data_IF_797935218575
#
_entry.id   IF_797935218575
#
_cell.length_a   1.000
_cell.length_b   1.000
_cell.length_c   1.000
_cell.angle_alpha   90.00
_cell.angle_beta   90.00
_cell.angle_gamma   90.00
#
_symmetry.space_group_name_H-M   'P 1'
#
loop_
_entity.id
_entity.type
_entity.pdbx_description
1 polymer ?
#
# COMPACT_ATOMS: atom_id res chain seq x y z
N UNK A 1 8.43 -8.26 -51.72
CA UNK A 1 9.79 -7.81 -50.76
C UNK A 1 9.14 -6.89 -49.74
N UNK A 2 9.05 -8.38 -48.70
CA UNK A 2 8.50 -8.38 -47.44
C UNK A 2 9.80 -7.18 -46.49
N UNK A 3 9.26 -6.50 -45.69
CA UNK A 3 9.74 -5.30 -44.44
C UNK A 3 9.61 -5.95 -43.21
N UNK A 4 10.18 -7.29 -43.08
CA UNK A 4 10.26 -7.64 -41.97
C UNK A 4 11.32 -6.92 -40.92
N UNK A 5 10.84 -6.39 -40.01
CA UNK A 5 11.87 -6.23 -38.62
C UNK A 5 12.14 -7.45 -37.89
N UNK A 6 13.10 -7.84 -38.53
CA UNK A 6 13.67 -9.59 -37.59
C UNK A 6 14.15 -9.27 -36.53
N UNK A 7 14.83 -7.79 -35.99
CA UNK A 7 15.57 -8.26 -35.11
C UNK A 7 15.39 -6.38 -34.23
N UNK A 8 14.71 -7.02 -32.70
CA UNK A 8 14.50 -6.30 -32.07
C UNK A 8 15.78 -5.09 -31.47
N UNK A 9 16.88 -5.65 -31.22
CA UNK A 9 18.27 -5.20 -31.33
C UNK A 9 18.65 -3.77 -32.58
N UNK A 10 18.74 -3.92 -34.00
CA UNK A 10 18.33 -3.27 -34.62
C UNK A 10 17.47 -2.00 -34.34
N UNK A 11 16.07 -2.30 -34.18
CA UNK A 11 15.30 -1.21 -33.48
C UNK A 11 15.95 -0.83 -32.61
N UNK A 12 16.93 -1.32 -31.41
CA UNK A 12 17.21 -0.76 -30.23
C UNK A 12 18.66 -0.26 -30.86
N UNK A 13 19.38 -0.45 -32.04
CA UNK A 13 20.33 0.11 -32.61
C UNK A 13 20.08 1.28 -33.51
N UNK A 14 18.87 1.58 -33.87
CA UNK A 14 18.61 2.60 -34.53
C UNK A 14 19.36 3.58 -35.40
N UNK A 15 20.24 3.00 -35.67
CA UNK A 15 21.40 3.35 -36.71
C UNK A 15 22.36 4.22 -36.10
N UNK A 16 22.40 4.11 -34.48
CA UNK A 16 23.36 4.83 -33.85
C UNK A 16 22.86 5.75 -33.08
N UNK A 17 21.59 5.89 -33.25
CA UNK A 17 21.27 7.15 -32.21
C UNK A 17 20.70 6.45 -30.76
N UNK A 18 20.52 5.08 -30.98
CA UNK A 18 19.81 4.92 -29.90
C UNK A 18 20.72 4.76 -28.44
N UNK A 19 21.89 5.05 -28.59
CA UNK A 19 22.99 5.31 -27.37
C UNK A 19 22.57 6.63 -27.17
N UNK A 20 21.95 7.67 -27.66
CA UNK A 20 21.46 8.54 -27.18
C UNK A 20 20.62 8.94 -26.63
N UNK A 21 19.45 7.89 -27.41
CA UNK A 21 17.85 8.52 -26.61
C UNK A 21 17.52 7.32 -25.29
N UNK A 22 18.18 6.46 -25.49
CA UNK A 22 18.05 5.38 -24.34
C UNK A 22 18.55 6.15 -22.36
N UNK A 23 19.64 6.11 -22.56
CA UNK A 23 19.84 7.40 -21.52
C UNK A 23 19.18 8.83 -21.29
N UNK A 24 18.65 9.68 -22.38
CA UNK A 24 17.74 10.78 -22.20
C UNK A 24 16.57 9.82 -21.49
N UNK A 25 15.87 8.88 -21.84
CA UNK A 25 14.70 8.53 -21.48
C UNK A 25 14.82 7.41 -19.87
N UNK A 26 16.05 7.13 -19.84
CA UNK A 26 16.75 6.13 -18.84
C UNK A 26 16.45 7.35 -17.66
N UNK A 27 16.92 8.59 -17.81
CA UNK A 27 17.02 9.51 -16.69
C UNK A 27 15.77 10.36 -16.13
N UNK A 28 14.76 10.37 -17.37
CA UNK A 28 13.29 10.48 -16.99
C UNK A 28 12.34 9.47 -16.20
N UNK A 29 12.37 8.40 -16.96
CA UNK A 29 11.93 6.82 -16.30
C UNK A 29 12.38 6.59 -14.80
N UNK A 30 14.20 6.88 -15.08
CA UNK A 30 14.78 6.72 -13.51
C UNK A 30 13.82 7.82 -12.44
N UNK A 31 13.69 9.35 -12.66
CA UNK A 31 13.49 10.32 -12.02
C UNK A 31 12.11 10.23 -11.16
N UNK A 32 11.39 9.64 -12.38
CA UNK A 32 9.76 9.35 -12.30
C UNK A 32 9.67 8.13 -11.35
N UNK A 33 10.62 7.32 -11.48
CA UNK A 33 10.33 5.98 -10.65
C UNK A 33 11.10 6.33 -8.86
N UNK A 34 11.99 7.10 -9.01
CA UNK A 34 12.23 7.55 -7.65
C UNK A 34 11.02 8.46 -6.94
N UNK A 35 10.48 9.33 -7.74
CA UNK A 35 9.52 10.23 -7.02
C UNK A 35 8.09 9.52 -6.90
N UNK A 36 7.61 8.11 -8.07
CA UNK A 36 6.79 7.13 -7.93
C UNK A 36 7.11 5.97 -6.29
N UNK A 37 8.02 6.07 -6.24
CA UNK A 37 8.97 4.92 -4.89
C UNK A 37 8.39 5.45 -3.63
N UNK A 38 9.04 6.71 -3.72
CA UNK A 38 8.75 7.70 -2.56
C UNK A 38 7.42 8.02 -2.35
N UNK A 39 6.62 8.24 -2.77
CA UNK A 39 4.86 8.82 -2.73
C UNK A 39 4.62 6.82 -2.24
N UNK A 40 4.99 5.65 -2.91
CA UNK A 40 4.88 4.72 -3.02
C UNK A 40 4.77 4.16 -1.25
N UNK A 41 6.42 4.00 -1.10
CA UNK A 41 6.95 3.83 0.33
C UNK A 41 6.24 4.34 1.58
N UNK A 42 6.13 5.93 1.19
CA UNK A 42 4.70 6.81 2.27
C UNK A 42 3.93 6.29 2.50
N UNK A 43 2.82 6.01 1.21
CA UNK A 43 1.51 5.11 1.28
C UNK A 43 1.43 3.99 2.38
N UNK A 44 2.93 3.06 1.61
CA UNK A 44 3.08 2.03 2.44
C UNK A 44 3.49 1.71 4.23
N UNK A 45 3.91 2.96 4.26
CA UNK A 45 4.06 3.25 5.51
C UNK A 45 3.05 3.33 6.50
N UNK A 46 2.12 4.02 5.86
CA UNK A 46 0.93 5.00 6.35
C UNK A 46 0.12 4.01 6.74
N UNK A 47 -0.15 2.66 5.25
CA UNK A 47 -1.49 1.98 5.51
C UNK A 47 -0.80 0.49 6.95
N UNK A 48 0.77 0.19 6.75
CA UNK A 48 1.30 -0.24 7.41
C UNK A 48 0.63 -0.21 9.24
N UNK A 49 0.75 1.10 9.68
CA UNK A 49 0.59 1.82 10.90
C UNK A 49 -1.00 1.69 11.13
N UNK A 50 -1.71 1.87 10.22
CA UNK A 50 -3.32 1.79 10.43
C UNK A 50 -3.64 0.24 10.20
N UNK A 51 -2.86 -0.97 10.00
CA UNK A 51 -3.11 -2.47 9.47
C UNK A 51 -2.89 -2.81 11.25
N UNK A 52 -1.69 -1.98 12.06
CA UNK A 52 -1.21 -2.56 13.19
C UNK A 52 -2.41 -2.00 14.36
N UNK A 53 -2.73 -0.88 14.21
CA UNK A 53 -3.95 -0.10 14.79
C UNK A 53 -5.29 -0.95 15.35
N UNK A 54 -5.64 -1.42 13.84
CA UNK A 54 -6.80 -2.48 13.63
C UNK A 54 -6.59 -3.39 14.25
N UNK A 55 -5.59 -4.17 14.21
CA UNK A 55 -5.08 -5.50 14.95
C UNK A 55 -5.72 -5.40 16.75
N UNK A 56 -4.78 -4.17 17.18
CA UNK A 56 -5.44 -3.90 18.64
C UNK A 56 -6.80 -3.96 19.52
N UNK A 57 -7.35 -3.36 18.14
CA UNK A 57 -8.70 -2.99 18.31
C UNK A 57 -9.87 -4.13 18.26
N UNK A 58 -8.98 -4.69 17.26
CA UNK A 58 -9.93 -5.73 16.53
C UNK A 58 -9.62 -7.17 18.29
N UNK A 59 -8.52 -7.20 19.23
CA UNK A 59 -8.29 -8.13 20.22
C UNK A 59 -8.66 -7.29 21.50
N UNK A 60 -9.85 -6.14 21.72
CA UNK A 60 -9.91 -5.45 22.49
C UNK A 60 -11.42 -6.47 22.22
N UNK A 61 -11.78 -7.88 23.77
CA UNK A 61 -13.06 -8.31 23.34
C UNK A 61 -13.87 -7.27 24.37
N UNK A 62 -14.87 -7.14 23.67
CA UNK A 62 -15.98 -6.44 24.15
C UNK A 62 -16.22 -7.00 25.62
N UNK A 63 -15.58 -6.34 26.27
CA UNK A 63 -15.65 -6.29 27.90
C UNK A 63 -16.72 -5.38 28.07
N UNK A 64 -18.17 -5.40 27.39
CA UNK A 64 -19.67 -4.75 27.74
C UNK A 64 -20.45 -5.59 28.20
N UNK A 65 -19.87 -6.62 27.99
CA UNK A 65 -20.97 -8.07 28.67
C UNK A 65 -20.54 -8.25 30.71
N UNK A 66 -20.38 -7.25 31.20
CA UNK A 66 -20.11 -7.29 32.61
C UNK A 66 -21.72 -6.77 32.92
N UNK A 67 -22.80 -7.73 32.90
CA UNK A 67 -24.10 -7.18 33.36
C UNK A 67 -24.02 -6.82 34.81
N UNK A 68 -24.71 -5.83 35.01
CA UNK A 68 -24.41 -4.65 36.06
C UNK A 68 -24.62 -5.48 37.15
N UNK A 69 -23.56 -5.64 38.16
CA UNK A 69 -23.59 -6.06 39.38
C UNK A 69 -24.90 -5.52 40.37
N UNK A 70 -25.31 -4.30 39.88
CA UNK A 70 -26.13 -3.27 40.15
C UNK A 70 -27.57 -3.81 39.64
N UNK A 71 -27.98 -4.64 38.92
CA UNK A 71 -29.56 -5.08 38.95
C UNK A 71 -29.70 -6.22 39.71
N UNK A 72 -28.75 -7.01 40.34
CA UNK A 72 -29.30 -8.02 41.49
C UNK A 72 -29.53 -6.86 42.73
N UNK A 73 -28.96 -6.34 42.78
CA UNK A 73 -28.89 -5.19 44.43
C UNK A 73 -30.16 -4.34 44.27
N UNK A 74 -30.72 -4.19 43.11
CA UNK A 74 -32.37 -3.39 42.94
C UNK A 74 -33.66 -4.19 43.07
N UNK A 75 -33.41 -5.60 42.92
CA UNK A 75 -34.42 -6.63 42.73
C UNK A 75 -34.47 -6.43 44.90
N UNK A 76 -33.55 -6.96 45.65
CA UNK A 76 -33.33 -6.97 46.93
C UNK A 76 -33.82 -5.69 48.05
N UNK A 77 -33.66 -4.43 47.13
CA UNK A 77 -34.37 -3.68 47.97
C UNK A 77 -35.92 -3.35 47.62
N UNK A 78 -36.68 -3.84 46.77
CA UNK A 78 -37.78 -3.63 46.27
C UNK A 78 -38.87 -4.20 47.75
N UNK A 79 -37.82 -5.45 47.99
CA UNK A 79 -38.72 -6.22 49.01
C UNK A 79 -39.09 -6.24 50.47
N UNK A 80 -38.47 -5.05 50.73
CA UNK A 80 -38.04 -4.70 52.41
C UNK A 80 -38.98 -2.90 52.60
#
# INVERSE_FOLDING_TARGET
MTIYFTDFGAFLAMNGYAAYVWPAWALVLGLLATQAFAVRAERARALGELRRRMRRERSQPMRGDEPPAHAALSEERVER
#
